data_IF_400682140913
#
_entry.id   IF_400682140913
#
_cell.length_a   1.000
_cell.length_b   1.000
_cell.length_c   1.000
_cell.angle_alpha   90.00
_cell.angle_beta   90.00
_cell.angle_gamma   90.00
#
_symmetry.space_group_name_H-M   'P 1'
#
loop_
_entity.id
_entity.type
_entity.pdbx_description
1 polymer ?
#
# COMPACT_ATOMS: atom_id res chain seq x y z
N UNK A 1 67.25 -61.24 -39.38
CA UNK A 1 66.07 -61.55 -39.46
C UNK A 1 65.37 -61.24 -38.89
N UNK A 2 64.03 -60.58 -38.40
CA UNK A 2 62.66 -59.84 -37.97
C UNK A 2 63.04 -59.61 -36.06
N UNK A 3 62.39 -58.25 -36.04
CA UNK A 3 62.02 -57.84 -35.19
C UNK A 3 60.84 -58.93 -33.88
N UNK A 4 60.93 -57.82 -32.58
CA UNK A 4 59.60 -57.75 -32.19
C UNK A 4 58.86 -58.68 -30.97
N UNK A 5 60.06 -58.17 -29.46
CA UNK A 5 58.86 -58.13 -28.21
C UNK A 5 58.77 -56.60 -27.42
N UNK A 6 57.50 -56.34 -27.03
CA UNK A 6 56.86 -55.50 -26.58
C UNK A 6 57.73 -54.81 -25.06
N UNK A 7 57.39 -53.68 -24.94
CA UNK A 7 57.44 -52.90 -24.12
C UNK A 7 56.29 -51.99 -23.99
N UNK A 8 55.13 -52.33 -23.25
CA UNK A 8 54.05 -51.50 -22.90
C UNK A 8 54.94 -50.26 -21.60
N UNK A 9 54.79 -49.24 -21.81
CA UNK A 9 54.93 -48.10 -20.90
C UNK A 9 53.47 -47.24 -20.29
N UNK A 10 53.09 -46.85 -19.17
CA UNK A 10 51.83 -46.62 -18.77
C UNK A 10 52.31 -45.16 -18.48
N UNK A 11 51.82 -44.73 -19.18
CA UNK A 11 51.91 -42.84 -19.00
C UNK A 11 51.32 -42.51 -17.59
N UNK A 12 51.64 -42.25 -16.91
CA UNK A 12 51.28 -41.53 -15.75
C UNK A 12 50.83 -40.13 -15.85
N UNK A 13 49.97 -39.71 -15.92
CA UNK A 13 49.43 -38.56 -15.72
C UNK A 13 48.98 -38.06 -14.94
N UNK A 14 49.89 -37.00 -13.98
CA UNK A 14 49.83 -36.40 -12.29
C UNK A 14 48.82 -35.63 -13.13
N UNK A 15 47.74 -36.02 -12.60
CA UNK A 15 46.92 -34.34 -12.49
C UNK A 15 46.69 -33.92 -11.29
N UNK A 16 47.40 -32.45 -11.61
CA UNK A 16 47.42 -31.47 -10.60
C UNK A 16 45.86 -31.34 -10.35
N UNK A 17 45.02 -31.52 -8.89
CA UNK A 17 43.77 -30.65 -9.08
C UNK A 17 43.92 -29.48 -8.50
N UNK A 18 44.19 -28.74 -8.85
CA UNK A 18 43.68 -27.25 -8.45
C UNK A 18 42.74 -27.24 -7.54
N UNK A 19 42.71 -27.22 -6.31
CA UNK A 19 42.12 -27.00 -5.74
C UNK A 19 41.53 -25.58 -5.68
N UNK A 20 40.05 -25.82 -6.56
CA UNK A 20 39.11 -24.03 -6.07
C UNK A 20 39.37 -22.96 -4.52
N UNK A 21 39.95 -22.83 -4.32
CA UNK A 21 39.79 -21.75 -2.83
C UNK A 21 38.53 -21.31 -3.10
N UNK A 22 37.78 -21.60 -2.31
CA UNK A 22 36.45 -20.80 -2.19
C UNK A 22 36.98 -19.95 -1.51
N UNK A 23 36.21 -18.78 -1.93
CA UNK A 23 36.63 -17.45 -1.39
C UNK A 23 35.12 -17.32 -0.32
N UNK A 24 35.24 -16.63 0.85
CA UNK A 24 33.88 -16.15 1.35
C UNK A 24 33.52 -14.58 0.47
N UNK A 25 32.28 -14.54 0.42
CA UNK A 25 31.65 -13.37 -0.43
C UNK A 25 30.74 -12.75 0.89
N UNK A 26 30.83 -11.64 1.14
CA UNK A 26 30.72 -10.06 1.56
C UNK A 26 29.58 -9.82 0.72
N UNK A 27 27.91 -9.42 0.89
CA UNK A 27 26.67 -8.91 0.67
C UNK A 27 27.18 -7.67 1.33
N UNK A 28 27.05 -6.12 0.65
CA UNK A 28 26.82 -5.49 1.43
C UNK A 28 25.44 -4.62 1.22
N UNK A 29 24.93 -3.76 1.77
CA UNK A 29 23.64 -2.74 2.15
C UNK A 29 23.37 -2.29 0.63
N UNK A 30 24.47 -1.62 0.33
CA UNK A 30 23.99 -1.45 -1.26
C UNK A 30 24.22 -2.01 -2.50
N UNK A 31 24.30 -3.13 -1.99
CA UNK A 31 23.91 -4.31 -3.32
C UNK A 31 25.64 -4.83 -3.82
N UNK A 32 26.67 -4.27 -3.34
CA UNK A 32 27.99 -4.70 -3.63
C UNK A 32 28.49 -6.31 -2.91
N UNK A 33 28.86 -7.17 -4.12
CA UNK A 33 30.05 -8.54 -3.58
C UNK A 33 31.03 -8.35 -3.43
N UNK A 34 31.64 -8.70 -2.17
CA UNK A 34 32.95 -8.73 -1.85
C UNK A 34 33.75 -10.11 -2.27
N UNK A 35 34.37 -9.98 -2.79
CA UNK A 35 34.47 -11.75 -2.62
C UNK A 35 36.70 -11.78 -2.28
N UNK A 36 36.57 -12.25 -1.25
CA UNK A 36 37.71 -12.34 -0.30
C UNK A 36 37.70 -12.98 0.91
N UNK A 37 38.64 -12.97 2.09
CA UNK A 37 38.09 -13.87 3.13
C UNK A 37 38.31 -12.83 4.12
N UNK A 38 37.57 -13.49 4.98
CA UNK A 38 37.10 -12.38 6.39
C UNK A 38 38.13 -13.64 7.27
N UNK A 39 38.35 -12.29 8.45
CA UNK A 39 40.19 -12.45 9.02
C UNK A 39 39.27 -12.81 10.63
N UNK A 40 38.62 -12.06 10.63
CA UNK A 40 37.96 -12.00 12.10
C UNK A 40 36.64 -10.64 12.34
N UNK A 41 35.72 -11.55 13.30
CA UNK A 41 34.82 -10.48 13.00
C UNK A 41 34.65 -9.65 14.57
N UNK A 42 34.80 -8.53 14.56
CA UNK A 42 34.56 -7.50 16.04
C UNK A 42 33.91 -7.56 16.73
N UNK A 43 33.61 -6.85 17.10
CA UNK A 43 31.57 -6.18 17.79
C UNK A 43 31.02 -5.29 16.42
N UNK A 44 31.52 -4.06 16.16
CA UNK A 44 31.12 -3.07 15.41
C UNK A 44 31.45 -3.34 14.13
N UNK A 45 32.54 -4.09 13.69
CA UNK A 45 33.38 -4.25 12.34
C UNK A 45 33.97 -5.69 11.86
N UNK A 46 33.92 -6.12 11.01
CA UNK A 46 35.20 -7.21 9.84
C UNK A 46 36.08 -6.98 9.57
N UNK A 47 37.03 -8.09 9.90
CA UNK A 47 38.72 -7.56 9.15
C UNK A 47 38.38 -8.59 8.08
N UNK A 48 38.30 -8.52 6.89
CA UNK A 48 38.37 -8.64 5.44
C UNK A 48 39.62 -8.82 4.72
N UNK A 49 39.93 -9.01 4.01
CA UNK A 49 41.27 -9.27 2.57
C UNK A 49 40.59 -9.93 1.20
N UNK A 50 40.66 -9.04 0.43
CA UNK A 50 40.36 -9.31 -0.80
C UNK A 50 41.13 -10.88 -1.67
N UNK A 51 40.03 -11.63 -2.54
CA UNK A 51 40.88 -12.20 -3.59
C UNK A 51 42.21 -11.49 -3.93
N UNK A 52 43.13 -12.55 -3.67
CA UNK A 52 44.80 -11.56 -4.08
C UNK A 52 45.35 -10.81 -3.74
N UNK A 53 44.66 -10.13 -2.56
CA UNK A 53 45.47 -9.29 -1.78
C UNK A 53 45.88 -9.63 -0.45
N UNK A 54 46.80 -8.79 0.46
CA UNK A 54 47.36 -9.41 1.47
C UNK A 54 46.99 -7.77 2.40
N UNK A 55 46.70 -7.11 2.00
CA UNK A 55 46.14 -5.92 3.16
C UNK A 55 44.62 -6.45 3.35
N UNK A 56 44.41 -6.08 4.92
CA UNK A 56 43.35 -6.27 5.94
C UNK A 56 42.71 -4.74 5.85
N UNK A 57 41.34 -4.86 5.64
CA UNK A 57 40.10 -3.65 5.33
C UNK A 57 39.34 -4.12 6.45
N UNK A 58 38.75 -3.06 7.12
CA UNK A 58 38.03 -3.15 8.11
C UNK A 58 36.71 -2.49 8.38
N UNK A 59 35.31 -3.62 7.94
CA UNK A 59 34.49 -3.12 7.21
C UNK A 59 33.28 -3.29 8.22
N UNK A 60 32.75 -2.04 8.01
CA UNK A 60 31.38 -2.06 9.35
C UNK A 60 30.32 -2.73 9.19
N UNK A 61 29.93 -3.46 10.46
CA UNK A 61 29.04 -4.66 10.31
C UNK A 61 27.36 -3.96 9.49
N UNK A 62 26.82 -2.52 10.30
CA UNK A 62 26.34 -1.60 9.50
C UNK A 62 26.00 -1.78 8.45
N UNK A 63 27.16 -2.15 7.40
CA UNK A 63 27.54 -1.78 6.03
C UNK A 63 26.62 -3.39 4.47
N UNK A 64 26.71 -4.63 6.24
CA UNK A 64 26.54 -5.67 5.35
C UNK A 64 25.39 -6.58 5.53
N UNK A 65 25.01 -6.69 4.48
CA UNK A 65 23.43 -7.90 4.92
C UNK A 65 23.97 -9.22 5.49
N UNK A 66 24.45 -9.83 4.46
CA UNK A 66 25.28 -11.37 4.87
C UNK A 66 26.98 -11.20 4.64
N UNK A 67 27.16 -12.37 5.01
CA UNK A 67 28.38 -13.13 4.49
C UNK A 67 28.32 -14.55 4.36
N UNK A 68 28.77 -14.89 3.40
CA UNK A 68 28.80 -16.60 2.82
C UNK A 68 30.20 -16.89 2.65
N UNK A 69 30.65 -17.80 3.82
CA UNK A 69 31.62 -18.17 3.89
C UNK A 69 31.73 -19.14 3.24
N UNK A 70 33.66 -19.79 3.09
CA UNK A 70 33.98 -20.62 2.19
C UNK A 70 33.46 -22.47 2.77
N UNK A 71 32.98 -22.45 3.49
CA UNK A 71 32.75 -23.91 4.28
C UNK A 71 31.51 -23.81 3.77
N UNK A 72 30.79 -22.85 3.41
CA UNK A 72 28.81 -22.69 2.93
C UNK A 72 27.95 -22.28 4.05
N UNK A 73 28.40 -22.10 5.32
CA UNK A 73 28.06 -21.23 6.79
C UNK A 73 28.07 -20.20 6.01
N UNK A 74 26.37 -19.54 6.27
CA UNK A 74 25.75 -17.92 5.68
C UNK A 74 25.61 -17.22 7.35
N UNK A 75 26.20 -16.11 7.66
CA UNK A 75 25.60 -15.19 8.47
C UNK A 75 25.31 -13.86 8.31
N UNK A 76 23.89 -13.38 8.71
CA UNK A 76 23.32 -12.59 8.51
C UNK A 76 23.19 -11.12 9.58
N UNK A 77 24.25 -10.33 8.92
CA UNK A 77 24.43 -9.05 9.66
C UNK A 77 23.26 -8.14 9.89
N UNK A 78 22.83 -7.60 8.51
CA UNK A 78 21.84 -6.89 8.36
C UNK A 78 20.64 -7.37 7.63
N UNK A 79 19.33 -8.19 8.68
CA UNK A 79 18.86 -9.09 7.87
C UNK A 79 17.26 -7.49 7.65
N UNK A 80 17.27 -7.41 6.04
CA UNK A 80 16.10 -7.12 5.47
C UNK A 80 14.51 -8.12 6.04
N UNK A 81 13.85 -7.49 7.09
CA UNK A 81 12.51 -8.23 7.65
C UNK A 81 11.93 -9.00 6.37
N UNK A 82 12.34 -10.23 6.45
CA UNK A 82 11.31 -11.19 5.58
C UNK A 82 11.06 -12.12 7.12
N UNK A 83 9.82 -11.91 7.04
CA UNK A 83 8.90 -12.63 8.63
C UNK A 83 9.25 -14.45 8.68
N UNK A 84 9.75 -14.25 9.65
CA UNK A 84 9.77 -15.77 10.31
C UNK A 84 10.40 -15.86 11.79
N UNK A 85 9.21 -16.71 12.03
CA UNK A 85 9.03 -17.92 13.37
C UNK A 85 10.06 -17.55 14.60
N UNK A 86 9.55 -16.83 15.77
CA UNK A 86 10.13 -16.89 16.72
C UNK A 86 11.54 -17.03 17.23
N UNK A 87 12.01 -16.32 18.16
CA UNK A 87 12.50 -16.40 19.37
C UNK A 87 12.40 -15.35 20.68
N UNK A 88 12.15 -15.49 21.65
CA UNK A 88 11.40 -14.36 22.84
C UNK A 88 12.61 -13.56 23.15
N UNK A 89 11.90 -12.54 23.86
CA UNK A 89 12.49 -12.02 24.92
C UNK A 89 13.62 -10.87 24.27
N UNK A 90 13.03 -9.34 24.36
CA UNK A 90 12.94 -8.26 25.50
C UNK A 90 11.99 -7.42 24.28
N UNK A 91 11.07 -6.65 25.37
CA UNK A 91 10.39 -5.55 25.22
C UNK A 91 11.03 -4.18 24.65
N UNK A 92 11.03 -3.82 23.35
CA UNK A 92 10.97 -2.13 22.69
C UNK A 92 9.29 -1.95 22.93
N UNK A 93 9.43 -0.54 23.37
CA UNK A 93 8.47 0.28 23.59
C UNK A 93 8.04 0.36 22.26
N UNK A 94 6.88 0.12 21.60
CA UNK A 94 5.97 0.42 21.14
C UNK A 94 5.34 -0.60 20.20
N UNK A 95 5.89 -1.80 20.26
CA UNK A 95 5.00 -3.36 19.31
C UNK A 95 3.92 -3.29 20.67
N UNK A 96 3.05 -2.94 20.51
CA UNK A 96 1.40 -3.92 20.83
C UNK A 96 1.71 -4.84 20.04
N UNK A 97 2.49 -5.83 19.92
CA UNK A 97 2.19 -7.01 19.66
C UNK A 97 0.90 -7.47 20.05
N UNK A 98 -0.56 -6.81 19.89
CA UNK A 98 -1.49 -7.70 20.20
C UNK A 98 -1.80 -9.00 20.10
N UNK A 99 -1.98 -9.63 20.91
CA UNK A 99 -1.99 -11.50 20.86
C UNK A 99 -3.04 -11.91 19.91
N UNK A 100 -3.35 -12.64 19.03
CA UNK A 100 -3.57 -13.08 17.99
C UNK A 100 -5.35 -13.35 18.91
N UNK A 101 -5.60 -13.35 20.00
CA UNK A 101 -6.70 -13.67 21.05
C UNK A 101 -7.67 -12.15 20.92
N UNK A 102 -6.73 -11.03 21.14
CA UNK A 102 -6.94 -9.93 21.55
C UNK A 102 -6.96 -9.09 20.11
N UNK A 103 -7.07 -9.43 18.93
CA UNK A 103 -7.18 -9.07 17.77
C UNK A 103 -8.76 -9.36 17.43
N UNK A 104 -9.13 -10.61 17.95
CA UNK A 104 -10.13 -11.35 17.08
C UNK A 104 -11.58 -10.34 17.32
N UNK A 105 -12.27 -10.42 16.26
CA UNK A 105 -13.55 -10.34 16.21
C UNK A 105 -13.35 -8.46 16.36
N UNK A 106 -12.33 -7.72 15.83
CA UNK A 106 -12.06 -5.99 15.82
C UNK A 106 -12.16 -6.03 14.40
N UNK A 107 -12.80 -5.05 13.76
CA UNK A 107 -12.57 -4.57 12.58
C UNK A 107 -11.60 -2.79 12.66
N UNK A 108 -11.04 -2.54 11.44
CA UNK A 108 -10.42 -1.51 11.59
C UNK A 108 -10.68 -1.21 10.06
N UNK A 109 -10.75 0.26 9.77
CA UNK A 109 -10.99 0.88 8.14
C UNK A 109 -9.89 1.90 8.02
N UNK A 110 -9.42 1.64 6.99
CA UNK A 110 -8.23 2.37 6.59
C UNK A 110 -8.51 3.72 6.08
N UNK A 111 -7.79 4.30 6.18
CA UNK A 111 -8.13 5.63 5.40
C UNK A 111 -8.17 5.66 3.90
N UNK A 112 -9.34 6.42 3.62
CA UNK A 112 -9.74 5.87 2.05
C UNK A 112 -9.22 6.59 0.83
N UNK A 113 -8.70 5.74 -0.02
CA UNK A 113 -8.20 6.43 -1.00
C UNK A 113 -9.28 7.12 -2.34
N UNK A 114 -9.20 8.44 -2.20
CA UNK A 114 -9.73 9.21 -3.02
C UNK A 114 -9.16 9.84 -4.18
N UNK A 115 -9.47 9.50 -5.41
CA UNK A 115 -9.04 9.96 -6.49
C UNK A 115 -10.36 11.03 -7.82
N UNK A 116 -9.85 12.14 -7.58
CA UNK A 116 -11.24 13.15 -8.44
C UNK A 116 -10.22 13.67 -10.23
N UNK A 117 -11.02 13.32 -10.80
CA UNK A 117 -10.59 13.80 -12.33
C UNK A 117 -8.75 13.21 -12.43
N UNK A 118 -9.02 11.97 -12.01
CA UNK A 118 -7.99 10.96 -11.95
C UNK A 118 -6.77 11.57 -12.05
N UNK A 119 -6.71 12.34 -10.84
CA UNK A 119 -5.78 12.88 -9.89
C UNK A 119 -6.16 12.17 -8.38
N UNK A 120 -4.93 12.00 -7.95
CA UNK A 120 -4.69 12.65 -6.24
C UNK A 120 -5.93 13.58 -5.62
N UNK A 121 -6.59 13.02 -4.56
CA UNK A 121 -7.29 13.90 -4.05
C UNK A 121 -6.76 14.34 -2.96
N UNK A 122 -7.55 15.51 -2.11
CA UNK A 122 -6.89 15.83 -0.14
C UNK A 122 -7.32 14.31 0.33
N UNK A 123 -6.10 13.97 1.43
CA UNK A 123 -6.98 13.33 2.49
C UNK A 123 -7.63 13.14 3.42
N UNK A 124 -8.36 14.75 3.13
CA UNK A 124 -9.48 15.01 4.24
C UNK A 124 -10.49 14.29 3.44
N UNK A 125 -10.93 13.82 2.20
CA UNK A 125 -11.96 13.56 1.66
C UNK A 125 -11.65 12.10 2.04
N UNK A 126 -10.69 11.71 1.97
CA UNK A 126 -10.40 9.73 2.31
C UNK A 126 -10.38 10.02 4.14
N UNK A 127 -10.68 10.66 4.85
CA UNK A 127 -10.92 10.81 5.96
C UNK A 127 -12.65 10.57 6.13
N UNK A 128 -12.77 11.58 5.51
CA UNK A 128 -14.16 11.64 5.38
C UNK A 128 -15.32 10.61 5.39
N UNK A 129 -14.60 9.72 4.23
CA UNK A 129 -15.46 8.47 3.13
C UNK A 129 -15.39 7.35 4.29
N UNK A 130 -13.85 7.22 5.13
CA UNK A 130 -13.36 6.85 6.50
C UNK A 130 -14.62 6.93 7.83
N UNK A 131 -14.95 7.94 8.30
CA UNK A 131 -16.09 8.28 9.34
C UNK A 131 -17.27 7.96 8.84
N UNK A 132 -17.81 8.32 7.67
CA UNK A 132 -18.95 7.97 6.96
C UNK A 132 -19.13 6.07 7.42
N UNK A 133 -17.87 5.57 6.64
CA UNK A 133 -18.10 4.27 6.89
C UNK A 133 -17.82 3.30 8.16
N UNK A 134 -17.34 4.06 8.88
CA UNK A 134 -17.12 3.80 10.31
C UNK A 134 -18.91 3.84 11.15
N UNK A 135 -19.27 5.32 10.91
CA UNK A 135 -20.87 5.15 11.55
C UNK A 135 -21.55 4.85 11.01
N UNK A 136 -21.18 3.85 9.79
CA UNK A 136 -22.80 3.31 9.09
C UNK A 136 -22.12 1.97 9.32
N UNK A 137 -21.07 1.57 9.86
CA UNK A 137 -20.77 0.06 10.11
C UNK A 137 -21.13 -0.21 11.53
N UNK A 138 -20.47 1.02 12.33
CA UNK A 138 -20.84 0.82 13.82
C UNK A 138 -22.40 0.08 14.29
N UNK A 139 -23.04 0.90 13.76
CA UNK A 139 -24.53 -0.04 13.69
C UNK A 139 -25.14 -1.05 13.27
N UNK A 140 -24.42 -1.41 12.77
CA UNK A 140 -24.89 -3.13 11.83
C UNK A 140 -23.54 -4.02 11.94
N UNK A 141 -22.46 -4.13 13.10
CA UNK A 141 -21.24 -4.83 13.47
C UNK A 141 -21.50 -5.88 14.12
N UNK A 142 -23.19 -6.13 14.47
CA UNK A 142 -23.75 -7.17 15.47
C UNK A 142 -22.33 -7.19 16.82
N UNK A 143 -22.15 -8.76 16.88
CA UNK A 143 -21.01 -8.87 17.69
C UNK A 143 -18.84 -8.17 17.83
N UNK A 144 -19.58 -7.93 16.47
CA UNK A 144 -17.86 -7.04 16.09
C UNK A 144 -17.64 -5.90 16.49
N UNK A 145 -16.18 -5.08 16.87
CA UNK A 145 -15.98 -4.37 17.62
C UNK A 145 -15.18 -3.44 16.39
N UNK A 146 -16.08 -2.60 16.05
CA UNK A 146 -15.10 -1.32 14.89
C UNK A 146 -14.54 -0.61 15.72
N UNK A 147 -13.24 0.01 15.48
CA UNK A 147 -12.15 0.66 16.12
C UNK A 147 -12.10 1.81 15.48
N UNK A 148 -12.16 3.24 16.22
CA UNK A 148 -12.75 4.34 15.79
C UNK A 148 -11.78 4.79 14.76
N UNK A 149 -12.05 5.42 13.99
CA UNK A 149 -11.05 5.75 12.61
C UNK A 149 -9.61 6.80 13.58
N UNK A 150 -9.85 7.89 14.19
CA UNK A 150 -8.71 8.40 14.79
C UNK A 150 -7.80 7.18 15.32
N UNK A 151 -8.32 6.61 16.07
CA UNK A 151 -7.17 5.28 16.65
C UNK A 151 -6.53 4.70 15.94
N UNK A 152 -7.41 4.33 14.48
CA UNK A 152 -6.55 3.31 13.75
C UNK A 152 -5.65 4.37 13.13
N UNK A 153 -6.23 5.88 12.67
CA UNK A 153 -5.11 6.91 11.78
C UNK A 153 -3.80 7.15 12.85
N UNK A 154 -4.02 7.05 14.32
CA UNK A 154 -3.37 7.26 15.03
C UNK A 154 -1.95 5.98 15.14
N UNK A 155 -2.26 4.93 15.25
CA UNK A 155 -1.76 3.69 15.22
C UNK A 155 -1.14 3.20 13.83
N UNK A 156 -1.92 3.97 12.54
CA UNK A 156 -0.87 3.83 11.43
C UNK A 156 0.25 4.91 11.37
N UNK A 157 0.04 6.11 11.57
CA UNK A 157 1.22 7.17 11.45
C UNK A 157 2.19 6.93 12.35
N UNK A 158 1.82 6.53 13.89
CA UNK A 158 2.69 5.89 14.54
C UNK A 158 3.71 4.96 14.23
N UNK A 159 3.28 4.06 13.11
CA UNK A 159 3.89 2.99 12.73
C UNK A 159 4.60 3.41 11.57
N UNK A 160 4.37 4.61 10.94
CA UNK A 160 4.89 5.18 9.66
C UNK A 160 4.15 5.00 8.19
N UNK A 161 3.11 4.12 8.64
CA UNK A 161 2.18 3.93 7.69
C UNK A 161 1.13 5.15 7.08
N UNK A 162 1.63 5.92 6.43
CA UNK A 162 0.98 7.43 6.22
C UNK A 162 0.43 7.21 4.66
N UNK A 163 0.26 7.75 4.05
CA UNK A 163 -0.37 7.48 2.73
C UNK A 163 -0.16 7.38 1.71
N UNK A 164 1.53 7.99 1.50
CA UNK A 164 2.09 7.70 0.70
C UNK A 164 3.02 6.55 0.64
N UNK A 165 3.11 5.64 1.98
CA UNK A 165 3.60 4.72 2.43
C UNK A 165 3.20 2.93 2.53
N UNK A 166 1.54 3.71 2.96
CA UNK A 166 0.72 2.38 3.03
C UNK A 166 0.66 1.12 1.90
N UNK A 167 0.99 1.65 1.24
CA UNK A 167 1.32 0.69 0.01
C UNK A 167 2.45 -0.34 0.24
N UNK A 168 3.55 0.26 0.84
CA UNK A 168 4.54 -0.51 1.30
C UNK A 168 4.34 -1.91 2.26
N UNK A 169 3.33 -1.76 3.28
CA UNK A 169 2.91 -2.73 4.01
C UNK A 169 1.76 -3.21 3.98
N UNK A 170 1.86 -5.21 4.24
CA UNK A 170 1.30 -5.86 4.09
C UNK A 170 -0.16 -5.65 4.74
N UNK A 171 -1.27 -6.73 4.42
CA UNK A 171 -2.63 -6.40 5.05
C UNK A 171 -2.59 -7.07 6.87
N UNK A 172 -1.56 -8.11 7.04
CA UNK A 172 -1.37 -9.10 8.24
C UNK A 172 -0.34 -8.06 9.00
N UNK A 173 0.25 -7.38 8.19
CA UNK A 173 1.14 -6.02 8.87
C UNK A 173 0.46 -5.08 9.71
N UNK A 174 -1.07 -4.75 8.20
CA UNK A 174 -1.22 -2.99 9.28
C UNK A 174 -2.33 -4.06 10.17
N UNK A 175 -3.03 -5.11 10.16
CA UNK A 175 -3.61 -5.71 11.08
C UNK A 175 -2.69 -5.72 12.63
N UNK A 176 -1.70 -6.14 12.59
CA UNK A 176 -0.91 -6.58 13.68
C UNK A 176 -0.30 -4.93 14.43
N UNK A 177 -0.41 -3.95 13.73
CA UNK A 177 -0.19 -3.01 13.89
C UNK A 177 -1.39 -2.21 14.45
N UNK A 178 -2.24 -2.06 14.08
CA UNK A 178 -3.34 -1.42 14.71
C UNK A 178 -4.47 -2.38 15.30
N UNK A 179 -4.17 -3.84 15.32
CA UNK A 179 -4.73 -4.98 16.04
C UNK A 179 -5.96 -5.16 15.82
N UNK A 180 -6.70 -5.87 14.85
CA UNK A 180 -7.32 -6.00 14.84
C UNK A 180 -7.57 -7.39 14.10
N UNK A 181 -8.53 -8.12 13.60
CA UNK A 181 -8.83 -9.09 12.67
C UNK A 181 -9.39 -9.05 10.88
N UNK A 182 -10.12 -7.77 11.11
CA UNK A 182 -10.33 -7.25 9.68
C UNK A 182 -10.07 -6.03 9.58
N UNK A 183 -10.19 -5.80 8.30
CA UNK A 183 -9.68 -4.58 7.58
C UNK A 183 -10.66 -4.27 6.32
N UNK A 184 -11.26 -3.13 6.46
CA UNK A 184 -11.62 -2.23 5.55
C UNK A 184 -10.88 -1.50 4.86
N UNK A 185 -10.62 -2.02 3.00
CA UNK A 185 -9.85 -1.07 2.78
C UNK A 185 -10.81 -0.45 1.38
N UNK A 186 -10.23 0.60 0.74
CA UNK A 186 -11.37 1.16 -0.23
C UNK A 186 -11.15 2.46 -1.12
N UNK A 187 -11.71 2.37 -2.39
CA UNK A 187 -10.94 3.32 -3.22
C UNK A 187 -12.51 4.18 -3.69
N UNK A 188 -12.75 5.34 -3.27
CA UNK A 188 -13.39 6.18 -4.48
C UNK A 188 -12.91 6.95 -5.62
N UNK A 189 -13.41 6.36 -6.49
CA UNK A 189 -13.25 7.86 -7.80
C UNK A 189 -14.21 8.54 -8.33
N UNK A 190 -14.03 9.98 -7.97
CA UNK A 190 -14.89 10.65 -9.17
C UNK A 190 -14.19 11.30 -10.07
N UNK A 191 -14.84 11.23 -11.20
CA UNK A 191 -15.04 12.01 -12.55
C UNK A 191 -16.18 13.04 -12.33
N UNK A 192 -15.44 14.38 -13.12
CA UNK A 192 -16.59 15.35 -13.53
C UNK A 192 -16.92 14.77 -15.14
N UNK A 193 -18.46 15.17 -15.27
CA UNK A 193 -19.01 14.53 -16.45
C UNK A 193 -19.81 15.75 -16.95
N UNK A 194 -21.24 15.86 -17.62
CA UNK A 194 -21.81 16.76 -18.27
C UNK A 194 -22.17 17.83 -16.91
N UNK A 195 -22.01 19.04 -17.54
CA UNK A 195 -22.68 20.40 -16.99
C UNK A 195 -24.52 20.61 -17.60
N UNK A 196 -25.09 20.51 -16.45
CA UNK A 196 -26.30 20.87 -16.77
C UNK A 196 -26.77 22.23 -16.43
N UNK A 197 -27.17 23.32 -17.58
CA UNK A 197 -27.62 24.54 -17.19
C UNK A 197 -28.88 24.75 -17.33
N UNK A 198 -29.85 25.27 -16.77
CA UNK A 198 -31.33 25.26 -17.08
C UNK A 198 -31.70 27.00 -16.96
N UNK A 199 -31.89 27.06 -17.33
CA UNK A 199 -32.44 28.94 -17.99
C UNK A 199 -33.32 29.31 -18.18
N UNK A 200 -34.19 30.00 -16.99
CA UNK A 200 -35.48 30.01 -17.15
C UNK A 200 -35.33 31.76 -17.18
N UNK A 201 -36.19 32.40 -18.13
CA UNK A 201 -36.81 33.60 -18.71
C UNK A 201 -38.16 33.88 -18.37
N UNK A 202 -38.31 35.09 -17.69
CA UNK A 202 -39.75 35.88 -18.11
C UNK A 202 -40.24 36.92 -18.87
N UNK A 203 -40.58 36.97 -19.80
CA UNK A 203 -40.52 38.18 -20.58
C UNK A 203 -41.90 38.62 -20.00
N UNK A 204 -42.05 40.44 -20.09
CA UNK A 204 -43.21 40.92 -19.51
C UNK A 204 -43.15 41.66 -20.44
N UNK A 205 -44.25 41.70 -21.72
CA UNK A 205 -44.10 42.97 -22.74
C UNK A 205 -45.38 43.67 -22.30
N UNK A 206 -44.96 44.66 -22.05
CA UNK A 206 -46.52 45.80 -21.96
C UNK A 206 -46.52 46.99 -23.63
N UNK A 207 -48.01 46.46 -24.12
CA UNK A 207 -47.95 47.84 -25.01
C UNK A 207 -48.75 49.01 -25.02
N UNK A 208 -47.69 50.17 -25.58
CA UNK A 208 -48.25 51.61 -24.94
C UNK A 208 -48.16 52.15 -26.43
N UNK A 209 -49.17 52.55 -26.73
CA UNK A 209 -49.81 53.68 -27.70
C UNK A 209 -49.36 55.36 -27.56
N UNK A 210 -47.82 55.28 -28.63
CA UNK A 210 -47.41 56.46 -28.54
C UNK A 210 -47.91 57.38 -29.59
N UNK A 211 -48.39 58.33 -28.69
CA UNK A 211 -49.15 59.45 -29.44
C UNK A 211 -48.57 60.42 -30.10
N UNK A 212 -47.55 60.06 -30.38
CA UNK A 212 -46.60 61.23 -30.90
C UNK A 212 -46.14 60.91 -32.53
N UNK A 213 -45.67 59.63 -32.53
CA UNK A 213 -45.82 58.78 -33.50
C UNK A 213 -46.74 58.15 -34.34
N UNK A 214 -47.70 58.19 -33.72
CA UNK A 214 -49.25 57.32 -34.03
C UNK A 214 -49.21 56.01 -34.23
N UNK A 215 -48.25 55.33 -33.69
CA UNK A 215 -47.47 53.98 -33.59
C UNK A 215 -48.05 53.33 -32.24
N UNK A 216 -48.04 51.48 -32.31
CA UNK A 216 -47.66 51.05 -30.92
C UNK A 216 -46.37 51.06 -31.23
N UNK A 217 -46.03 51.12 -29.72
CA UNK A 217 -44.73 50.64 -29.03
C UNK A 217 -44.40 49.88 -27.51
N UNK A 218 -43.93 48.49 -28.44
CA UNK A 218 -43.87 47.22 -27.08
C UNK A 218 -42.60 47.87 -26.22
N UNK A 219 -42.91 47.87 -25.29
CA UNK A 219 -42.19 47.58 -24.23
C UNK A 219 -41.59 46.22 -23.57
N UNK A 220 -40.75 45.53 -23.38
CA UNK A 220 -40.42 44.47 -22.79
C UNK A 220 -38.86 44.44 -21.94
N UNK A 221 -39.57 43.99 -20.48
CA UNK A 221 -38.37 44.13 -19.68
C UNK A 221 -38.34 42.29 -19.99
N UNK A 222 -37.25 41.98 -20.05
CA UNK A 222 -36.97 40.71 -19.94
C UNK A 222 -36.02 40.07 -18.62
N UNK A 223 -36.41 39.07 -17.61
CA UNK A 223 -35.66 38.62 -16.36
C UNK A 223 -35.17 37.39 -16.42
N UNK A 224 -33.85 36.71 -16.34
CA UNK A 224 -33.35 35.47 -16.60
C UNK A 224 -32.25 35.06 -15.56
N UNK A 225 -32.84 34.10 -15.18
CA UNK A 225 -32.30 33.08 -14.18
C UNK A 225 -31.37 31.74 -14.79
N UNK A 226 -30.31 31.70 -14.44
CA UNK A 226 -29.49 30.80 -15.09
C UNK A 226 -29.15 29.69 -14.07
N UNK A 227 -29.36 28.28 -13.61
CA UNK A 227 -28.25 27.51 -12.59
C UNK A 227 -27.80 26.72 -13.37
N UNK A 228 -26.60 26.69 -12.81
CA UNK A 228 -25.53 25.37 -13.55
C UNK A 228 -25.08 24.47 -12.89
N UNK A 229 -25.56 23.32 -12.91
CA UNK A 229 -24.90 21.80 -11.93
C UNK A 229 -24.02 21.11 -12.53
N UNK A 230 -22.88 20.96 -11.99
CA UNK A 230 -22.00 19.71 -12.23
C UNK A 230 -22.18 18.57 -11.88
N UNK A 231 -22.26 17.71 -13.04
CA UNK A 231 -22.50 16.33 -12.46
C UNK A 231 -21.33 15.43 -12.38
N UNK A 232 -20.93 14.52 -11.55
CA UNK A 232 -20.06 13.56 -11.32
C UNK A 232 -20.42 12.05 -11.69
N UNK A 233 -19.56 11.22 -12.16
CA UNK A 233 -19.72 9.90 -12.05
C UNK A 233 -18.51 9.35 -10.94
N UNK A 234 -19.54 8.57 -10.19
CA UNK A 234 -18.73 8.38 -8.69
C UNK A 234 -18.66 6.73 -9.10
N UNK A 235 -17.41 6.15 -8.62
CA UNK A 235 -17.26 4.42 -8.70
C UNK A 235 -16.18 3.98 -7.02
N UNK A 236 -16.76 3.20 -6.41
CA UNK A 236 -15.76 2.91 -5.38
C UNK A 236 -15.94 1.21 -5.56
N UNK A 237 -14.76 0.75 -5.41
CA UNK A 237 -14.22 -0.39 -4.96
C UNK A 237 -13.60 -0.89 -3.65
N UNK A 238 -14.35 -1.99 -2.99
CA UNK A 238 -13.84 -2.07 -1.29
C UNK A 238 -13.66 -3.54 -1.40
N UNK A 239 -12.63 -3.51 -0.87
CA UNK A 239 -11.48 -5.00 0.21
C UNK A 239 -11.91 -4.95 1.32
N UNK A 240 -11.92 -6.72 1.34
CA UNK A 240 -11.62 -7.00 2.81
C UNK A 240 -11.28 -7.70 3.24
N UNK A 241 -10.30 -7.33 4.33
CA UNK A 241 -8.64 -8.45 4.36
C UNK A 241 -9.14 -9.00 5.89
N UNK A 242 -8.17 -10.12 6.11
CA UNK A 242 -8.37 -10.61 7.32
C UNK A 242 -6.50 -10.09 7.78
N UNK A 243 -6.44 -10.60 9.35
CA UNK A 243 -5.05 -10.60 9.59
C UNK A 243 -4.45 -11.75 8.84
N UNK A 244 -4.56 -12.38 8.22
CA UNK A 244 -4.01 -13.28 7.13
C UNK A 244 -3.10 -13.48 5.69
N UNK A 245 -3.40 -11.91 5.62
CA UNK A 245 -3.24 -11.06 4.49
C UNK A 245 -4.57 -11.65 3.05
N UNK A 246 -5.56 -12.35 3.63
CA UNK A 246 -6.35 -12.94 2.99
C UNK A 246 -8.09 -12.08 2.47
N UNK A 247 -8.12 -12.15 1.08
CA UNK A 247 -9.02 -11.11 0.69
C UNK A 247 -10.70 -11.99 0.77
N UNK A 248 -11.62 -11.88 1.32
CA UNK A 248 -12.58 -12.14 2.09
C UNK A 248 -14.33 -11.48 1.32
N UNK A 249 -13.70 -10.12 0.51
CA UNK A 249 -14.84 -9.49 -0.46
C UNK A 249 -14.02 -8.82 -0.80
N UNK A 250 -14.32 -8.97 -2.22
CA UNK A 250 -13.67 -7.82 -3.25
C UNK A 250 -15.27 -7.56 -3.93
N UNK A 251 -15.07 -6.36 -3.68
CA UNK A 251 -16.22 -5.74 -4.92
C UNK A 251 -16.60 -4.24 -5.62
N UNK A 252 -16.80 -3.85 -6.65
CA UNK A 252 -17.02 -2.95 -6.95
C UNK A 252 -18.56 -2.29 -7.40
N UNK A 253 -18.79 -0.91 -7.34
CA UNK A 253 -19.82 -0.53 -7.39
C UNK A 253 -19.52 0.99 -7.92
N UNK A 254 -20.33 1.38 -9.06
CA UNK A 254 -20.72 2.41 -9.70
C UNK A 254 -21.94 2.97 -9.21
N UNK A 255 -21.90 4.45 -8.79
CA UNK A 255 -23.31 5.26 -8.23
C UNK A 255 -23.96 5.43 -9.29
N UNK A 256 -25.24 5.23 -8.54
CA UNK A 256 -26.64 5.61 -9.63
C UNK A 256 -27.05 7.07 -9.90
N UNK A 257 -26.48 7.66 -8.65
CA UNK A 257 -26.69 9.25 -8.88
C UNK A 257 -25.49 10.32 -9.23
N UNK A 258 -25.60 11.40 -9.64
CA UNK A 258 -24.43 11.91 -10.33
C UNK A 258 -23.61 12.98 -9.45
N UNK A 259 -24.41 12.78 -8.00
CA UNK A 259 -24.04 13.87 -7.39
C UNK A 259 -22.78 13.78 -6.46
N UNK A 260 -22.07 14.48 -5.84
CA UNK A 260 -20.60 14.43 -5.28
C UNK A 260 -20.98 13.83 -3.87
N UNK A 261 -21.51 13.60 -3.53
CA UNK A 261 -22.29 12.82 -2.36
C UNK A 261 -22.70 11.33 -2.79
N UNK A 262 -22.47 10.99 -4.23
CA UNK A 262 -23.40 9.87 -4.53
C UNK A 262 -22.54 8.96 -3.90
N UNK A 263 -21.10 8.88 -3.30
CA UNK A 263 -20.50 7.71 -3.25
C UNK A 263 -20.83 7.11 -1.57
N UNK A 264 -21.43 8.15 -1.31
CA UNK A 264 -22.48 7.57 0.65
C UNK A 264 -23.35 6.05 0.27
N UNK A 265 -24.06 6.41 -0.93
CA UNK A 265 -25.01 5.47 -1.37
C UNK A 265 -24.07 4.13 -1.79
N UNK A 266 -23.12 4.32 -2.56
CA UNK A 266 -22.64 3.12 -3.51
C UNK A 266 -21.91 2.37 -2.16
N UNK A 267 -21.54 3.16 -1.36
CA UNK A 267 -20.43 2.52 -0.05
C UNK A 267 -21.37 2.30 0.83
N UNK A 268 -22.55 2.32 1.53
CA UNK A 268 -23.79 1.52 2.17
C UNK A 268 -24.21 0.28 1.42
N UNK A 269 -23.84 0.47 0.16
CA UNK A 269 -24.86 -0.49 -0.36
C UNK A 269 -23.31 -1.78 -0.45
N UNK A 270 -22.27 -2.04 -1.03
CA UNK A 270 -21.10 -2.67 -0.42
C UNK A 270 -21.09 -3.40 0.91
N UNK A 271 -20.81 -2.41 1.85
CA UNK A 271 -20.95 -2.82 3.13
C UNK A 271 -22.41 -3.38 3.68
N UNK A 272 -23.61 -3.59 3.38
CA UNK A 272 -24.52 -4.20 3.65
C UNK A 272 -23.95 -5.83 2.85
N UNK A 273 -23.34 -5.74 2.04
CA UNK A 273 -23.00 -7.49 1.25
C UNK A 273 -21.71 -7.86 1.86
N UNK A 274 -21.08 -7.25 2.95
CA UNK A 274 -19.75 -7.83 3.37
C UNK A 274 -19.79 -8.93 4.54
N UNK A 275 -19.28 -9.65 4.68
CA UNK A 275 -19.53 -10.70 5.84
C UNK A 275 -19.34 -9.96 7.35
N UNK A 276 -18.89 -8.80 7.13
CA UNK A 276 -18.74 -7.98 8.47
C UNK A 276 -20.09 -7.16 8.72
N UNK A 277 -21.31 -7.04 7.78
CA UNK A 277 -22.25 -6.55 8.16
C UNK A 277 -23.61 -7.55 8.91
N UNK A 278 -24.37 -6.82 9.51
CA UNK A 278 -25.48 -7.72 9.76
C UNK A 278 -26.92 -6.75 10.22
N UNK A 279 -28.08 -7.08 9.65
CA UNK A 279 -29.03 -6.87 9.60
C UNK A 279 -29.63 -6.25 10.73
#
# INVERSE_FOLDING_TARGET
MKHLVALVLPFLFTLHVIAQEKNDVVLKVNGDELTGKVTEIGDSEIKFVYKGETLVYAIKKSDIIKITYASGRIEFFNKPSLPSEAKEDKPKPGSAISNDADRRNKIAILPFTFITDKQGAGEDMGYQAQNECYTFLSKHSGELTVIDPRTTNALLIKAGATADKIRGFTMDELCAIIGVEYIIDATVTMDKTSQTSSQSGSIKGKEEYNSKDNKNEVKASTNSYSTSAQNYQTKITMNVFTDKNTNIFSQERQSFWNTTDAYVNSLQFLLKKTPLYRK
#
